data_IF_382302678937
#
_entry.id   IF_382302678937
#
_cell.length_a   1.000
_cell.length_b   1.000
_cell.length_c   1.000
_cell.angle_alpha   90.00
_cell.angle_beta   90.00
_cell.angle_gamma   90.00
#
_symmetry.space_group_name_H-M   'P 1'
#
loop_
_entity.id
_entity.type
_entity.pdbx_description
1 polymer ?
#
# COMPACT_ATOMS: atom_id res chain seq x y z
N UNK A 1 -17.31 -30.76 41.67
CA UNK A 1 -17.32 -31.51 40.46
C UNK A 1 -17.43 -29.85 39.79
N UNK A 2 -16.15 -29.79 38.64
CA UNK A 2 -16.13 -28.77 37.71
C UNK A 2 -17.14 -28.78 36.82
N UNK A 3 -17.98 -28.06 35.84
CA UNK A 3 -18.44 -27.94 34.90
C UNK A 3 -17.37 -28.00 33.61
N UNK A 4 -17.39 -28.74 32.36
CA UNK A 4 -16.49 -28.20 32.02
C UNK A 4 -17.29 -28.22 30.11
N UNK A 5 -17.10 -26.58 29.70
CA UNK A 5 -17.82 -26.76 28.35
C UNK A 5 -16.96 -27.64 27.26
N UNK A 6 -17.39 -28.67 26.42
CA UNK A 6 -16.52 -29.18 25.27
C UNK A 6 -17.06 -29.12 23.90
N UNK A 7 -15.96 -28.98 22.96
CA UNK A 7 -16.17 -29.35 21.51
C UNK A 7 -16.10 -30.17 20.97
N UNK A 8 -16.57 -31.13 21.13
CA UNK A 8 -16.57 -32.66 20.23
C UNK A 8 -16.44 -32.85 18.81
N UNK A 9 -16.09 -33.79 17.86
CA UNK A 9 -16.79 -34.27 16.30
C UNK A 9 -17.00 -35.71 16.86
N UNK A 10 -18.22 -35.65 16.27
CA UNK A 10 -18.12 -37.26 16.36
C UNK A 10 -18.08 -38.52 15.27
N UNK A 11 -16.84 -39.31 15.68
CA UNK A 11 -16.31 -40.29 14.95
C UNK A 11 -16.75 -40.34 13.78
N UNK A 12 -18.28 -40.88 13.84
CA UNK A 12 -19.00 -41.68 12.75
C UNK A 12 -19.62 -40.44 11.53
N UNK A 13 -20.39 -39.32 12.21
CA UNK A 13 -21.32 -38.54 11.17
C UNK A 13 -20.07 -37.62 10.94
N UNK A 14 -18.65 -36.89 11.32
CA UNK A 14 -18.22 -35.75 10.96
C UNK A 14 -19.03 -34.12 11.93
N UNK A 15 -19.84 -34.58 12.04
CA UNK A 15 -20.43 -33.16 12.77
C UNK A 15 -20.00 -32.78 14.13
N UNK A 16 -20.02 -31.31 14.30
CA UNK A 16 -19.51 -30.80 15.48
C UNK A 16 -20.43 -30.37 16.12
N UNK A 17 -20.47 -31.19 17.67
CA UNK A 17 -21.20 -30.73 18.92
C UNK A 17 -20.55 -30.39 20.17
N UNK A 18 -21.36 -29.81 20.54
CA UNK A 18 -21.13 -28.94 21.65
C UNK A 18 -21.97 -29.50 22.76
N UNK A 19 -21.44 -29.56 24.07
CA UNK A 19 -21.90 -29.45 24.75
C UNK A 19 -20.95 -29.48 26.44
N UNK A 20 -22.04 -29.90 27.72
CA UNK A 20 -21.27 -29.63 28.98
C UNK A 20 -21.46 -31.33 29.78
N UNK A 21 -20.62 -31.12 30.25
CA UNK A 21 -19.96 -32.54 31.13
C UNK A 21 -19.03 -32.30 32.27
N UNK A 22 -19.93 -32.87 33.60
CA UNK A 22 -19.43 -32.52 34.99
C UNK A 22 -18.09 -33.60 35.29
N UNK A 23 -17.00 -33.15 35.52
CA UNK A 23 -15.81 -34.10 35.97
C UNK A 23 -15.11 -33.73 37.14
N UNK A 24 -14.25 -34.55 37.22
CA UNK A 24 -13.36 -34.25 38.45
C UNK A 24 -11.73 -33.28 38.44
N UNK A 25 -11.66 -33.44 36.87
CA UNK A 25 -10.59 -32.96 36.09
C UNK A 25 -10.75 -32.77 34.62
N UNK A 26 -10.33 -32.03 34.23
CA UNK A 26 -10.13 -31.93 33.11
C UNK A 26 -9.73 -33.41 31.81
N UNK A 27 -9.00 -34.06 32.68
CA UNK A 27 -8.74 -35.59 32.08
C UNK A 27 -9.58 -36.17 32.07
N UNK A 28 -10.59 -36.55 33.27
CA UNK A 28 -11.70 -37.24 33.75
C UNK A 28 -12.80 -36.80 32.34
N UNK A 29 -13.29 -35.81 32.24
CA UNK A 29 -14.12 -34.35 31.47
C UNK A 29 -13.77 -35.58 29.32
N UNK A 30 -12.22 -35.47 29.50
CA UNK A 30 -11.72 -35.80 28.04
C UNK A 30 -11.99 -37.54 27.97
N UNK A 31 -12.00 -37.93 28.68
CA UNK A 31 -12.21 -39.99 29.06
C UNK A 31 -13.45 -39.97 28.84
N UNK A 32 -14.26 -38.93 29.61
CA UNK A 32 -15.61 -39.25 29.28
C UNK A 32 -16.33 -38.93 28.34
N UNK A 33 -15.71 -38.17 27.66
CA UNK A 33 -16.02 -37.52 25.77
C UNK A 33 -16.28 -38.78 25.34
N UNK A 34 -14.94 -39.17 24.98
CA UNK A 34 -14.18 -40.01 24.14
C UNK A 34 -14.91 -41.24 24.47
N UNK A 35 -15.51 -42.01 25.77
CA UNK A 35 -16.01 -42.99 25.87
C UNK A 35 -17.66 -42.88 25.01
N UNK A 36 -17.87 -41.69 24.95
CA UNK A 36 -19.28 -41.19 23.83
C UNK A 36 -18.94 -41.51 22.50
N UNK A 37 -17.99 -41.92 22.32
CA UNK A 37 -17.47 -41.90 20.56
C UNK A 37 -16.85 -40.24 19.94
N UNK A 38 -17.10 -39.46 20.87
CA UNK A 38 -16.59 -38.03 20.54
C UNK A 38 -15.50 -37.70 20.29
N UNK A 39 -14.85 -37.10 19.47
CA UNK A 39 -13.21 -36.69 19.54
C UNK A 39 -13.57 -35.31 19.90
N UNK A 40 -12.76 -35.36 21.19
CA UNK A 40 -12.78 -33.62 21.94
C UNK A 40 -11.60 -32.80 21.16
N UNK A 41 -11.99 -31.51 20.70
CA UNK A 41 -11.56 -30.43 19.50
C UNK A 41 -11.25 -29.23 20.43
N UNK A 42 -11.78 -28.48 21.65
CA UNK A 42 -11.87 -27.94 22.39
C UNK A 42 -12.64 -27.81 23.93
N UNK A 43 -11.48 -27.98 25.05
CA UNK A 43 -11.73 -28.22 26.12
C UNK A 43 -11.96 -26.75 27.23
N UNK A 44 -12.96 -26.26 27.71
CA UNK A 44 -12.42 -25.00 29.08
C UNK A 44 -13.38 -25.36 30.34
N UNK A 45 -13.08 -24.72 31.10
CA UNK A 45 -13.46 -25.17 32.57
C UNK A 45 -14.26 -23.74 32.65
N UNK A 46 -15.92 -24.09 33.34
CA UNK A 46 -17.13 -22.41 33.10
C UNK A 46 -16.40 -22.54 34.64
N UNK A 47 -16.45 -21.69 35.14
CA UNK A 47 -16.06 -21.18 36.74
C UNK A 47 -17.67 -20.77 37.13
N UNK A 48 -18.42 -21.46 38.10
CA UNK A 48 -19.27 -21.51 38.66
C UNK A 48 -19.78 -19.95 38.82
N UNK A 49 -21.23 -19.06 38.24
CA UNK A 49 -22.22 -18.53 39.31
C UNK A 49 -23.28 -19.29 39.26
N UNK A 50 -23.34 -18.51 40.74
CA UNK A 50 -24.71 -19.42 41.63
C UNK A 50 -25.89 -19.60 41.00
N UNK A 51 -26.49 -20.51 41.11
CA UNK A 51 -27.98 -21.27 40.32
C UNK A 51 -29.25 -20.39 40.85
N UNK A 52 -29.76 -19.70 39.77
CA UNK A 52 -31.05 -19.12 39.85
C UNK A 52 -32.09 -20.17 40.74
N UNK A 53 -32.70 -19.86 42.05
CA UNK A 53 -33.83 -20.60 42.23
C UNK A 53 -35.23 -20.20 41.81
N UNK A 54 -36.32 -21.08 41.63
CA UNK A 54 -37.28 -20.95 40.81
C UNK A 54 -38.41 -20.20 41.37
N UNK A 55 -39.06 -18.83 40.41
CA UNK A 55 -39.86 -17.83 40.60
C UNK A 55 -41.22 -18.67 40.42
N UNK A 56 -42.04 -18.62 41.15
CA UNK A 56 -43.80 -18.86 41.56
C UNK A 56 -44.65 -17.41 40.73
N UNK A 57 -45.33 -17.72 39.93
CA UNK A 57 -46.13 -16.60 39.26
C UNK A 57 -46.97 -15.84 39.91
N UNK A 58 -47.39 -14.61 40.86
CA UNK A 58 -48.70 -14.34 41.11
C UNK A 58 -48.53 -12.66 40.96
N UNK A 59 -49.55 -12.22 39.66
CA UNK A 59 -50.21 -10.87 39.93
C UNK A 59 -50.51 -9.46 40.68
N UNK A 60 -50.01 -8.57 40.04
CA UNK A 60 -50.95 -7.21 39.59
C UNK A 60 -50.67 -6.15 40.86
N UNK A 61 -50.41 -4.69 40.37
CA UNK A 61 -51.28 -3.17 40.74
C UNK A 61 -49.95 -2.93 40.93
N UNK A 62 -49.52 -1.83 41.07
CA UNK A 62 -50.08 -0.03 40.95
C UNK A 62 -49.07 0.83 41.36
N UNK A 63 -48.75 1.40 41.21
CA UNK A 63 -48.29 3.19 41.18
C UNK A 63 -46.66 3.24 41.85
N UNK A 64 -46.16 4.70 41.31
CA UNK A 64 -45.93 5.72 40.98
C UNK A 64 -44.26 5.38 41.71
N UNK A 65 -44.13 6.54 41.33
CA UNK A 65 -42.95 7.64 42.03
C UNK A 65 -41.24 7.48 42.15
N UNK A 66 -40.79 7.90 41.30
CA UNK A 66 -39.43 8.83 41.40
C UNK A 66 -37.93 8.07 41.76
N UNK A 67 -36.96 8.74 41.43
CA UNK A 67 -36.14 8.49 40.42
C UNK A 67 -35.17 7.80 41.41
N UNK A 68 -33.61 6.86 41.49
CA UNK A 68 -32.43 6.67 41.64
C UNK A 68 -31.84 6.70 40.27
N UNK A 69 -29.94 6.34 40.58
CA UNK A 69 -29.23 7.09 40.28
C UNK A 69 -28.39 6.22 38.85
N UNK A 70 -28.09 7.04 37.84
CA UNK A 70 -27.38 6.40 36.42
C UNK A 70 -26.39 5.35 37.00
N UNK A 71 -26.54 4.04 36.65
CA UNK A 71 -25.67 2.95 36.34
C UNK A 71 -24.91 3.26 34.37
N UNK A 72 -23.74 3.36 35.05
CA UNK A 72 -22.91 3.10 33.69
C UNK A 72 -22.72 1.77 32.97
N UNK A 73 -23.58 1.98 31.74
CA UNK A 73 -24.39 0.64 30.94
C UNK A 73 -22.77 0.51 30.21
N UNK A 74 -21.75 -0.21 30.09
CA UNK A 74 -20.81 -0.18 28.75
C UNK A 74 -21.52 -0.79 27.40
N UNK A 75 -21.90 0.11 26.20
CA UNK A 75 -21.99 0.00 25.09
C UNK A 75 -20.72 -1.17 24.72
N UNK A 76 -21.20 -2.01 24.65
CA UNK A 76 -20.86 -3.19 23.50
C UNK A 76 -21.55 -3.70 22.96
N UNK A 77 -22.69 -2.77 21.84
CA UNK A 77 -23.23 -2.95 20.46
C UNK A 77 -22.19 -3.23 19.78
N UNK A 78 -21.78 -4.63 18.31
CA UNK A 78 -21.22 -3.99 17.52
C UNK A 78 -22.38 -4.08 16.57
N UNK A 79 -22.97 -2.17 16.06
CA UNK A 79 -23.20 -1.70 15.64
C UNK A 79 -23.03 -2.11 14.24
N UNK A 80 -23.04 -2.92 13.37
CA UNK A 80 -22.68 -3.08 12.35
C UNK A 80 -23.95 -1.80 11.49
N UNK A 81 -22.85 -1.20 11.28
CA UNK A 81 -23.51 0.36 10.73
C UNK A 81 -22.89 0.05 8.77
N UNK A 82 -24.06 -1.01 8.24
CA UNK A 82 -24.27 -1.01 6.94
C UNK A 82 -24.33 0.36 6.65
N UNK A 83 -23.56 1.13 6.03
CA UNK A 83 -23.62 2.43 5.35
C UNK A 83 -22.80 2.39 4.08
N UNK A 84 -24.15 2.33 3.23
CA UNK A 84 -24.41 2.19 2.26
C UNK A 84 -23.64 3.06 1.46
N UNK A 85 -22.11 3.58 1.58
CA UNK A 85 -21.82 4.83 1.06
C UNK A 85 -22.09 4.99 -0.61
N UNK A 86 -22.68 5.94 -1.17
CA UNK A 86 -22.82 6.17 -2.43
C UNK A 86 -21.65 5.80 -3.28
N UNK A 87 -21.92 5.20 -4.85
CA UNK A 87 -20.97 4.77 -5.35
C UNK A 87 -19.94 5.58 -5.67
N UNK A 88 -20.02 6.76 -5.77
CA UNK A 88 -18.75 7.56 -5.68
C UNK A 88 -18.24 8.51 -4.92
N UNK A 89 -17.89 8.04 -3.45
CA UNK A 89 -17.67 7.73 -2.40
C UNK A 89 -16.67 6.52 -2.00
N UNK A 90 -16.83 5.32 -2.96
CA UNK A 90 -16.42 4.13 -2.66
C UNK A 90 -14.57 4.50 -3.62
N UNK A 91 -13.50 4.07 -2.72
CA UNK A 91 -12.22 4.33 -3.18
C UNK A 91 -12.11 3.09 -4.26
N UNK A 92 -10.80 3.45 -4.87
CA UNK A 92 -10.42 2.23 -5.92
C UNK A 92 -10.32 1.11 -5.00
N UNK A 93 -10.54 -0.13 -5.41
CA UNK A 93 -10.02 -1.38 -4.95
C UNK A 93 -8.92 -1.69 -5.11
N UNK A 94 -8.45 -2.42 -4.04
CA UNK A 94 -6.84 -2.50 -3.89
C UNK A 94 -6.25 -3.38 -4.95
N UNK A 95 -5.10 -3.18 -5.70
CA UNK A 95 -4.38 -4.14 -6.42
C UNK A 95 -4.47 -5.27 -6.67
N UNK A 96 -4.13 -5.73 -5.13
CA UNK A 96 -3.83 -6.56 -4.33
C UNK A 96 -5.28 -7.91 -4.63
N UNK A 97 -6.45 -6.79 -4.37
CA UNK A 97 -7.80 -8.00 -4.93
C UNK A 97 -7.95 -8.54 -6.15
N UNK A 98 -7.60 -7.46 -6.85
CA UNK A 98 -7.74 -7.36 -8.26
C UNK A 98 -6.89 -8.50 -9.18
N UNK A 99 -5.50 -8.57 -8.59
CA UNK A 99 -4.66 -9.42 -9.10
C UNK A 99 -4.83 -11.13 -8.41
N UNK A 100 -5.48 -11.46 -7.15
CA UNK A 100 -6.20 -12.24 -7.29
C UNK A 100 -7.09 -12.79 -7.53
N UNK A 101 -7.80 -12.13 -7.63
CA UNK A 101 -9.17 -12.33 -8.42
C UNK A 101 -8.53 -12.21 -9.99
N UNK A 102 -7.97 -12.08 -10.59
CA UNK A 102 -6.88 -12.26 -12.40
C UNK A 102 -6.42 -13.49 -12.14
N UNK A 103 -5.66 -13.45 -11.16
CA UNK A 103 -5.08 -15.25 -11.03
C UNK A 103 -5.83 -16.63 -10.64
N UNK A 104 -6.83 -16.43 -10.08
CA UNK A 104 -7.79 -17.54 -9.87
C UNK A 104 -8.79 -17.54 -11.00
N UNK A 105 -9.66 -16.42 -11.78
CA UNK A 105 -9.80 -16.49 -12.78
C UNK A 105 -9.16 -17.43 -14.17
N UNK A 106 -7.94 -17.17 -14.32
CA UNK A 106 -6.76 -17.53 -15.34
C UNK A 106 -7.06 -19.21 -15.19
N UNK A 107 -6.54 -19.43 -13.77
CA UNK A 107 -6.61 -20.83 -13.68
C UNK A 107 -7.47 -21.34 -13.34
N UNK A 108 -8.96 -21.25 -13.47
CA UNK A 108 -9.97 -21.71 -13.42
C UNK A 108 -10.52 -22.18 -15.02
N UNK A 109 -10.52 -20.79 -15.67
CA UNK A 109 -10.58 -20.47 -17.25
C UNK A 109 -9.51 -22.06 -17.98
N UNK A 110 -8.15 -22.06 -17.66
CA UNK A 110 -7.16 -22.89 -18.22
C UNK A 110 -7.26 -24.01 -17.36
N UNK A 111 -8.64 -24.49 -16.50
CA UNK A 111 -8.55 -25.55 -16.41
C UNK A 111 -9.73 -26.22 -17.12
N UNK A 112 -10.19 -25.54 -18.20
CA UNK A 112 -11.53 -26.10 -19.10
C UNK A 112 -12.67 -25.21 -18.44
N UNK A 113 -12.72 -24.81 -17.00
CA UNK A 113 -13.96 -24.00 -16.38
C UNK A 113 -15.15 -23.04 -17.42
N UNK A 114 -15.93 -23.08 -17.80
CA UNK A 114 -16.75 -21.86 -18.62
C UNK A 114 -16.89 -20.59 -18.12
N UNK A 115 -16.39 -19.28 -18.67
CA UNK A 115 -16.60 -18.56 -17.70
C UNK A 115 -17.67 -18.03 -16.98
N UNK A 116 -18.45 -17.95 -17.56
CA UNK A 116 -19.70 -17.85 -16.65
C UNK A 116 -19.46 -18.52 -14.88
N UNK A 117 -19.10 -19.59 -15.11
CA UNK A 117 -18.97 -20.58 -13.75
C UNK A 117 -17.97 -20.09 -13.24
N UNK A 118 -16.81 -19.68 -13.68
CA UNK A 118 -15.78 -19.50 -13.42
C UNK A 118 -15.90 -17.81 -12.50
N UNK A 119 -16.79 -16.83 -13.00
CA UNK A 119 -17.39 -15.69 -12.43
C UNK A 119 -18.08 -15.62 -10.90
N UNK A 120 -19.03 -16.91 -11.39
CA UNK A 120 -20.14 -17.00 -10.00
C UNK A 120 -19.56 -17.45 -8.95
N UNK A 121 -18.15 -18.77 -9.49
CA UNK A 121 -17.31 -19.42 -7.75
C UNK A 121 -16.73 -18.16 -7.39
N UNK A 122 -16.28 -17.12 -8.18
CA UNK A 122 -15.37 -16.10 -7.47
C UNK A 122 -15.85 -15.14 -7.16
N UNK A 123 -17.12 -14.67 -7.41
CA UNK A 123 -18.30 -13.89 -7.05
C UNK A 123 -18.97 -14.39 -5.21
N UNK A 124 -18.58 -15.86 -5.64
CA UNK A 124 -19.08 -16.42 -4.20
C UNK A 124 -18.13 -16.19 -3.36
N UNK A 125 -16.74 -16.32 -3.22
CA UNK A 125 -15.62 -16.04 -2.50
C UNK A 125 -15.00 -15.08 -2.53
N UNK A 126 -15.01 -13.53 -3.08
CA UNK A 126 -14.70 -12.69 -3.01
C UNK A 126 -15.51 -11.60 -1.99
N UNK A 127 -14.57 -10.84 -1.22
CA UNK A 127 -14.70 -10.32 0.37
C UNK A 127 -15.29 -9.08 -0.33
N UNK A 128 -14.64 -8.52 -1.34
CA UNK A 128 -14.53 -6.81 -1.79
C UNK A 128 -16.18 -6.82 -2.19
N UNK A 129 -16.74 -6.16 -1.58
CA UNK A 129 -18.01 -5.49 -1.91
C UNK A 129 -17.86 -4.65 -3.31
N UNK A 130 -17.64 -3.88 -3.83
CA UNK A 130 -17.05 -3.77 -4.99
C UNK A 130 -17.14 -4.16 -6.16
N UNK A 131 -15.80 -5.50 -6.19
CA UNK A 131 -15.74 -6.33 -7.12
C UNK A 131 -16.70 -7.51 -7.11
N UNK A 132 -17.44 -7.99 -6.07
CA UNK A 132 -18.61 -8.77 -6.03
C UNK A 132 -19.85 -8.21 -6.91
N UNK A 133 -19.93 -6.55 -6.63
CA UNK A 133 -21.27 -5.91 -7.14
C UNK A 133 -20.70 -5.64 -8.62
N UNK A 134 -19.63 -5.63 -9.39
CA UNK A 134 -18.89 -5.58 -10.49
C UNK A 134 -19.34 -6.62 -11.27
N UNK A 135 -18.92 -7.88 -10.48
CA UNK A 135 -18.98 -9.04 -11.35
C UNK A 135 -20.19 -9.93 -11.05
N UNK A 136 -21.14 -9.45 -10.31
CA UNK A 136 -22.55 -9.18 -10.50
C UNK A 136 -22.92 -8.58 -12.00
N UNK A 137 -22.43 -7.50 -12.05
CA UNK A 137 -23.00 -7.24 -13.43
C UNK A 137 -22.22 -7.32 -14.40
N UNK A 138 -21.21 -8.25 -14.46
CA UNK A 138 -20.20 -8.67 -15.67
C UNK A 138 -21.22 -9.68 -15.91
N UNK A 139 -21.70 -10.51 -15.37
CA UNK A 139 -22.47 -11.93 -15.68
C UNK A 139 -23.70 -11.82 -15.71
N UNK A 140 -24.12 -10.40 -15.60
CA UNK A 140 -25.04 -10.72 -16.52
C UNK A 140 -25.62 -9.76 -17.55
N UNK A 141 -24.30 -8.84 -17.92
CA UNK A 141 -23.93 -8.53 -19.30
C UNK A 141 -23.68 -9.93 -20.36
N UNK A 142 -23.00 -10.82 -19.60
CA UNK A 142 -22.76 -11.90 -20.44
C UNK A 142 -23.52 -12.66 -20.64
N UNK A 143 -24.69 -12.93 -19.49
CA UNK A 143 -25.90 -13.46 -19.57
C UNK A 143 -26.75 -13.42 -20.98
N UNK A 144 -26.76 -12.42 -21.20
CA UNK A 144 -27.47 -11.41 -22.03
C UNK A 144 -27.29 -11.18 -23.12
N UNK A 145 -25.94 -12.25 -23.70
CA UNK A 145 -25.28 -12.00 -24.64
C UNK A 145 -24.24 -10.88 -25.11
N UNK A 146 -23.64 -10.05 -23.99
CA UNK A 146 -22.64 -9.30 -24.39
C UNK A 146 -21.27 -9.67 -24.53
N UNK A 147 -20.29 -9.48 -25.11
CA UNK A 147 -18.97 -9.81 -24.45
C UNK A 147 -18.38 -9.91 -23.23
N UNK A 148 -17.13 -10.37 -23.08
CA UNK A 148 -16.67 -9.99 -21.52
C UNK A 148 -15.76 -8.88 -21.66
N UNK A 149 -15.41 -8.57 -22.70
CA UNK A 149 -14.84 -7.11 -22.59
C UNK A 149 -15.38 -6.18 -22.35
N UNK A 150 -16.64 -6.01 -23.52
CA UNK A 150 -17.87 -5.26 -23.27
C UNK A 150 -17.78 -5.01 -22.19
N UNK A 151 -19.12 -6.16 -20.89
CA UNK A 151 -18.60 -6.04 -19.76
C UNK A 151 -18.35 -5.18 -19.05
N UNK A 152 -16.46 -5.99 -19.08
CA UNK A 152 -15.47 -5.14 -18.28
C UNK A 152 -15.66 -3.62 -18.51
N UNK A 153 -15.80 -3.13 -19.64
CA UNK A 153 -15.69 -1.39 -19.85
C UNK A 153 -16.90 -0.46 -19.17
N UNK A 154 -17.87 -0.70 -18.83
CA UNK A 154 -18.51 -0.73 -18.14
C UNK A 154 -18.51 -0.35 -16.42
N UNK A 155 -16.89 -0.58 -16.13
CA UNK A 155 -16.33 -0.76 -15.02
C UNK A 155 -14.67 0.12 -14.44
N UNK A 156 -14.99 1.11 -15.28
CA UNK A 156 -12.99 1.73 -15.61
C UNK A 156 -12.22 1.92 -14.72
N UNK A 157 -13.27 2.04 -13.12
CA UNK A 157 -12.61 2.17 -11.89
C UNK A 157 -11.35 0.79 -11.50
N UNK A 158 -12.04 -0.33 -11.59
CA UNK A 158 -11.53 -1.44 -11.51
C UNK A 158 -10.75 -2.00 -12.98
N UNK A 159 -11.57 -2.39 -13.89
CA UNK A 159 -10.56 -2.84 -14.75
C UNK A 159 -9.93 -1.57 -15.78
N UNK A 160 -8.74 -1.74 -15.78
CA UNK A 160 -8.29 -0.33 -16.95
C UNK A 160 -7.95 -0.82 -18.39
N UNK A 161 -7.86 0.24 -19.20
CA UNK A 161 -7.40 0.15 -20.77
C UNK A 161 -6.71 -1.08 -20.58
N UNK A 162 -5.82 -1.80 -20.33
CA UNK A 162 -4.92 -2.76 -20.44
C UNK A 162 -5.74 -4.00 -20.62
N UNK A 163 -6.30 -3.96 -19.03
CA UNK A 163 -7.12 -5.10 -18.84
C UNK A 163 -8.40 -5.61 -19.62
N UNK A 164 -9.18 -4.13 -20.42
CA UNK A 164 -10.23 -4.26 -21.11
C UNK A 164 -9.57 -4.82 -22.64
N UNK A 165 -8.59 -4.14 -23.35
CA UNK A 165 -8.26 -4.54 -24.70
C UNK A 165 -7.35 -6.18 -24.59
N UNK A 166 -6.52 -6.57 -23.55
CA UNK A 166 -5.99 -7.39 -23.43
C UNK A 166 -7.12 -9.14 -23.73
N UNK A 167 -8.02 -8.63 -22.72
CA UNK A 167 -9.35 -9.70 -22.88
C UNK A 167 -9.90 -9.28 -24.13
N UNK A 168 -10.58 -8.41 -24.70
CA UNK A 168 -11.21 -8.09 -26.10
C UNK A 168 -10.23 -8.80 -27.03
N UNK A 169 -8.85 -9.00 -26.93
CA UNK A 169 -7.67 -9.86 -28.26
C UNK A 169 -7.99 -11.02 -27.42
N UNK A 170 -8.21 -11.95 -26.61
CA UNK A 170 -8.70 -13.10 -26.39
C UNK A 170 -9.54 -13.62 -26.94
N UNK A 171 -10.77 -12.95 -26.69
CA UNK A 171 -11.95 -12.88 -27.30
C UNK A 171 -11.90 -13.12 -28.44
N UNK A 172 -11.71 -12.33 -29.48
CA UNK A 172 -11.60 -12.57 -31.11
C UNK A 172 -10.90 -13.36 -31.27
N UNK A 173 -9.34 -13.69 -30.63
CA UNK A 173 -8.43 -14.63 -31.06
C UNK A 173 -8.74 -16.10 -30.23
N UNK A 174 -10.51 -16.33 -29.58
CA UNK A 174 -10.82 -17.89 -28.76
C UNK A 174 -9.31 -17.91 -28.09
N UNK A 175 -8.53 -17.31 -27.72
CA UNK A 175 -7.64 -17.60 -26.63
C UNK A 175 -7.76 -16.56 -25.40
N UNK A 176 -8.96 -16.92 -24.68
CA UNK A 176 -9.14 -16.11 -23.24
C UNK A 176 -8.16 -16.61 -22.43
N UNK A 177 -7.92 -18.28 -22.58
CA UNK A 177 -7.59 -18.36 -21.06
C UNK A 177 -6.11 -17.90 -21.00
N UNK A 178 -5.05 -17.49 -22.62
CA UNK A 178 -4.00 -17.94 -22.79
C UNK A 178 -3.41 -16.17 -22.06
N UNK A 179 -4.48 -15.32 -22.51
CA UNK A 179 -4.47 -14.04 -21.93
C UNK A 179 -4.81 -13.27 -20.64
N UNK A 180 -6.04 -14.17 -19.99
CA UNK A 180 -5.76 -14.26 -18.80
C UNK A 180 -4.61 -14.61 -18.08
N UNK A 181 -4.16 -15.98 -18.16
CA UNK A 181 -2.68 -16.27 -17.48
C UNK A 181 -2.00 -15.46 -17.79
N UNK A 182 -1.45 -14.71 -18.90
CA UNK A 182 -0.62 -13.24 -19.32
C UNK A 182 -0.60 -11.97 -18.05
N UNK A 183 -2.30 -11.98 -18.24
CA UNK A 183 -2.40 -10.53 -17.37
C UNK A 183 -2.26 -10.71 -15.66
N UNK A 184 -3.05 -12.07 -15.79
CA UNK A 184 -1.52 -12.42 -14.49
C UNK A 184 -1.05 -12.63 -13.83
N UNK A 185 0.02 -13.08 -14.84
CA UNK A 185 1.35 -12.57 -14.67
C UNK A 185 1.73 -11.68 -14.62
N UNK A 186 1.20 -10.42 -15.22
CA UNK A 186 1.28 -8.80 -15.23
C UNK A 186 1.25 -8.13 -14.12
N UNK A 187 -0.01 -8.61 -13.63
CA UNK A 187 -0.52 -7.47 -12.24
C UNK A 187 0.82 -8.50 -11.39
N UNK A 188 0.76 -9.76 -11.24
CA UNK A 188 1.27 -10.29 -9.82
C UNK A 188 2.84 -9.45 -10.00
N UNK A 189 3.59 -9.32 -11.29
CA UNK A 189 5.00 -9.02 -11.40
C UNK A 189 4.97 -6.94 -11.39
N UNK A 190 3.96 -6.43 -11.50
CA UNK A 190 3.67 -4.94 -10.95
C UNK A 190 3.21 -4.94 -9.98
N UNK A 191 2.59 -5.86 -8.96
CA UNK A 191 2.33 -5.93 -7.57
C UNK A 191 4.03 -6.23 -6.69
N UNK A 192 4.60 -7.56 -7.34
CA UNK A 192 5.67 -7.63 -6.38
C UNK A 192 6.61 -6.27 -6.43
N UNK A 193 6.94 -5.75 -7.05
CA UNK A 193 7.64 -4.58 -7.87
C UNK A 193 7.43 -3.59 -6.92
N UNK A 194 6.26 -3.25 -7.01
CA UNK A 194 5.53 -2.19 -5.70
C UNK A 194 5.41 -2.45 -4.03
N UNK A 195 5.04 -3.34 -3.96
CA UNK A 195 5.26 -3.85 -2.81
C UNK A 195 7.05 -4.43 -2.13
N UNK A 196 8.15 -4.44 -2.98
CA UNK A 196 8.92 -4.38 -2.76
C UNK A 196 9.51 -3.32 -2.76
N UNK A 197 9.57 -2.27 -3.31
CA UNK A 197 9.59 -0.70 -3.23
C UNK A 197 9.07 -0.05 -2.01
N UNK A 198 7.88 -0.53 -1.41
CA UNK A 198 6.89 0.60 -0.40
C UNK A 198 7.76 -0.39 0.39
N UNK A 199 7.87 -1.59 0.78
CA UNK A 199 8.75 -2.59 1.50
C UNK A 199 10.07 -1.79 2.01
N UNK A 200 10.54 -1.68 1.02
CA UNK A 200 12.12 -0.98 1.71
C UNK A 200 12.09 0.65 1.59
N UNK A 201 11.04 0.80 1.47
CA UNK A 201 10.53 2.41 1.95
C UNK A 201 10.28 2.69 3.60
N UNK A 202 9.79 1.74 4.36
CA UNK A 202 9.69 1.33 5.06
C UNK A 202 10.26 1.75 6.15
N UNK A 203 11.59 1.25 5.91
CA UNK A 203 12.52 1.63 7.16
C UNK A 203 13.57 2.80 7.44
N UNK A 204 14.08 3.65 6.19
CA UNK A 204 13.87 5.21 5.75
C UNK A 204 13.02 5.76 6.65
N UNK A 205 11.43 5.99 6.45
CA UNK A 205 10.48 6.70 6.83
C UNK A 205 10.96 6.30 8.47
N UNK A 206 10.83 5.25 9.03
CA UNK A 206 10.62 4.89 10.35
C UNK A 206 11.20 5.35 10.88
N UNK A 207 12.41 5.57 10.32
CA UNK A 207 14.23 6.04 11.02
C UNK A 207 14.10 7.34 11.06
N UNK A 208 13.36 8.38 10.03
CA UNK A 208 13.50 9.81 9.61
C UNK A 208 12.44 9.97 10.46
N UNK A 209 10.98 9.37 10.48
CA UNK A 209 10.16 10.15 12.21
C UNK A 209 10.66 9.76 12.89
N UNK A 210 11.61 8.96 13.55
CA UNK A 210 12.39 8.88 14.62
C UNK A 210 13.24 9.82 15.08
N UNK A 211 14.12 10.29 13.86
CA UNK A 211 15.36 11.57 14.16
C UNK A 211 14.20 12.70 14.20
N UNK A 212 13.65 13.17 13.56
CA UNK A 212 12.97 14.03 13.61
C UNK A 212 12.36 14.48 15.02
N UNK A 213 10.97 13.27 15.64
CA UNK A 213 10.65 13.62 16.60
C UNK A 213 11.73 13.50 18.19
N UNK A 214 12.91 13.21 17.87
CA UNK A 214 14.34 13.16 19.01
C UNK A 214 14.36 14.61 18.90
N UNK A 215 14.53 14.95 17.68
CA UNK A 215 15.29 17.05 17.36
C UNK A 215 14.18 17.55 17.36
N UNK A 216 12.41 17.03 17.42
CA UNK A 216 11.68 18.13 18.04
C UNK A 216 11.50 18.56 19.32
N UNK A 217 11.74 16.98 20.50
CA UNK A 217 11.54 16.83 21.60
C UNK A 217 12.44 17.49 22.09
N UNK A 218 14.05 17.55 21.62
CA UNK A 218 15.22 18.07 22.14
C UNK A 218 15.09 19.78 22.09
N UNK A 219 14.41 20.13 20.98
CA UNK A 219 14.20 22.12 20.70
C UNK A 219 12.89 22.25 21.70
N UNK A 220 11.80 21.34 21.66
CA UNK A 220 11.03 21.78 22.27
C UNK A 220 10.77 21.58 24.07
N UNK A 221 11.53 20.64 24.11
CA UNK A 221 11.48 20.15 25.89
C UNK A 221 12.70 20.46 26.62
N UNK A 222 13.39 20.27 25.80
CA UNK A 222 14.90 20.42 26.35
C UNK A 222 15.67 21.67 26.87
N UNK A 223 15.58 22.03 25.05
CA UNK A 223 16.72 23.81 25.25
C UNK A 223 16.00 25.00 25.95
N UNK A 224 14.76 24.49 26.22
CA UNK A 224 14.25 25.84 27.04
C UNK A 224 14.44 25.67 28.17
N UNK A 225 14.62 24.54 28.67
CA UNK A 225 14.72 24.76 30.04
C UNK A 225 16.50 24.69 30.82
N UNK A 226 17.39 24.45 29.39
CA UNK A 226 18.77 25.02 29.64
C UNK A 226 18.61 26.67 29.38
N UNK A 227 18.33 27.33 28.46
CA UNK A 227 18.07 29.11 27.98
C UNK A 227 17.46 29.23 29.85
N UNK A 228 16.73 28.75 30.25
CA UNK A 228 16.06 28.74 32.27
C UNK A 228 17.53 29.49 32.71
N UNK A 229 18.27 28.33 32.86
CA UNK A 229 19.01 27.97 33.56
C UNK A 229 21.10 29.17 33.30
N UNK A 230 20.53 28.95 32.11
CA UNK A 230 22.11 30.11 31.08
C UNK A 230 21.55 31.24 31.42
N UNK A 231 20.32 32.16 31.54
CA UNK A 231 19.84 33.25 31.94
C UNK A 231 20.18 33.56 33.71
N UNK A 232 19.68 32.44 34.31
CA UNK A 232 19.68 33.02 35.71
C UNK A 232 21.35 33.19 36.30
N UNK A 233 22.33 31.82 35.57
CA UNK A 233 23.64 32.01 36.06
C UNK A 233 24.48 32.86 34.97
N UNK A 234 24.20 33.45 33.99
CA UNK A 234 25.23 34.02 33.30
C UNK A 234 24.92 35.73 33.47
N UNK A 235 23.73 36.34 34.55
CA UNK A 235 23.36 37.40 34.41
C UNK A 235 23.31 38.39 33.39
N UNK A 236 22.68 37.65 31.83
CA UNK A 236 22.84 38.83 31.11
C UNK A 236 23.82 38.56 30.17
N UNK A 237 25.20 38.30 30.78
CA UNK A 237 26.10 38.03 29.84
C UNK A 237 25.75 37.28 28.24
N UNK A 238 26.64 38.05 27.07
CA UNK A 238 25.94 37.20 25.66
C UNK A 238 26.51 35.31 25.48
N UNK A 239 25.72 34.52 24.87
CA UNK A 239 26.10 33.54 25.33
C UNK A 239 26.75 33.14 23.63
N UNK A 240 27.28 32.06 23.48
CA UNK A 240 28.42 31.50 22.27
C UNK A 240 27.13 31.51 20.98
N UNK A 241 27.84 31.96 19.54
CA UNK A 241 27.03 32.00 18.68
C UNK A 241 25.80 30.76 18.46
N UNK A 242 26.60 29.44 18.28
CA UNK A 242 26.01 28.28 18.05
C UNK A 242 24.80 28.42 19.28
N UNK A 243 25.11 28.34 20.14
CA UNK A 243 23.84 28.31 21.17
C UNK A 243 22.67 29.17 20.87
N UNK A 244 23.13 30.50 20.66
CA UNK A 244 21.96 31.37 20.28
C UNK A 244 21.81 31.05 19.14
N UNK A 245 22.43 30.79 18.02
CA UNK A 245 21.16 30.20 17.00
C UNK A 245 20.43 28.59 17.25
N UNK A 246 20.80 28.02 18.19
CA UNK A 246 20.06 26.96 18.62
C UNK A 246 18.98 27.14 19.49
N UNK A 247 18.96 28.25 20.00
CA UNK A 247 18.24 28.64 20.88
C UNK A 247 17.12 29.78 19.96
N UNK A 248 17.59 30.22 19.43
CA UNK A 248 16.53 31.10 18.22
C UNK A 248 15.39 30.05 17.07
N UNK A 249 16.22 28.74 16.71
CA UNK A 249 15.10 27.87 16.20
C UNK A 249 14.46 27.06 17.42
N UNK A 250 15.06 26.99 18.47
CA UNK A 250 13.90 26.57 19.28
C UNK A 250 12.70 27.24 19.50
N UNK A 251 12.56 28.49 20.17
CA UNK A 251 11.96 29.85 20.10
C UNK A 251 10.94 29.53 18.68
N UNK A 252 11.85 29.67 17.41
CA UNK A 252 10.80 29.71 16.09
C UNK A 252 9.78 28.52 16.15
N UNK A 253 10.73 27.97 15.91
CA UNK A 253 9.61 26.50 15.82
C UNK A 253 8.52 26.15 17.03
N UNK A 254 8.76 26.51 18.41
CA UNK A 254 7.59 26.34 19.67
C UNK A 254 6.40 27.51 19.37
N UNK A 255 7.01 29.05 19.06
CA UNK A 255 5.86 29.84 18.53
C UNK A 255 5.41 29.64 17.12
N UNK A 256 5.45 28.81 15.95
CA UNK A 256 5.14 29.13 14.70
C UNK A 256 4.64 27.32 14.49
N UNK A 257 4.97 26.05 15.80
CA UNK A 257 4.63 25.03 15.49
C UNK A 257 3.04 24.78 14.13
N UNK A 258 2.29 25.72 14.37
CA UNK A 258 0.98 26.11 14.01
C UNK A 258 1.02 26.68 12.65
N UNK A 259 2.17 27.50 12.48
CA UNK A 259 2.15 27.76 11.27
C UNK A 259 3.31 26.75 10.35
N UNK A 260 4.02 26.40 10.85
CA UNK A 260 4.50 24.90 9.95
C UNK A 260 4.01 24.24 9.38
N UNK A 261 2.95 23.60 10.58
CA UNK A 261 1.58 22.57 10.24
C UNK A 261 0.90 23.47 9.05
N UNK A 262 0.91 24.68 8.57
CA UNK A 262 -0.20 25.43 7.47
C UNK A 262 0.88 25.52 6.58
N UNK A 263 2.20 25.67 6.84
CA UNK A 263 3.26 25.57 5.14
C UNK A 263 2.80 23.95 5.12
N UNK A 264 3.28 23.09 5.58
CA UNK A 264 3.38 21.73 4.98
C UNK A 264 2.03 20.95 4.14
N UNK A 265 0.59 21.44 5.22
CA UNK A 265 -0.25 21.22 4.11
C UNK A 265 -0.55 22.05 3.21
N UNK A 266 -0.10 23.63 3.02
CA UNK A 266 -0.38 24.56 1.83
C UNK A 266 0.54 23.60 0.88
N UNK A 267 2.24 23.31 1.51
CA UNK A 267 2.73 22.85 0.21
C UNK A 267 2.32 21.56 -0.20
N UNK A 268 1.46 20.71 0.33
CA UNK A 268 0.66 19.12 -0.05
C UNK A 268 -0.31 19.82 -0.67
N UNK A 269 -0.97 20.51 -0.78
CA UNK A 269 -2.21 21.07 -1.64
C UNK A 269 -1.63 21.79 -2.52
N UNK A 270 -0.76 22.60 -2.94
CA UNK A 270 -0.01 23.15 -3.81
C UNK A 270 0.55 22.08 -5.19
N UNK A 271 1.28 21.29 -4.24
CA UNK A 271 1.63 20.04 -4.95
C UNK A 271 0.47 18.90 -5.34
N UNK A 272 -0.32 19.29 -5.09
CA UNK A 272 -1.70 18.41 -5.42
C UNK A 272 -2.48 19.18 -6.56
N UNK A 273 -2.44 20.16 -6.61
CA UNK A 273 -3.28 21.31 -7.60
C UNK A 273 -2.28 21.32 -8.65
N UNK A 274 -0.55 21.81 -8.23
CA UNK A 274 0.21 21.67 -9.62
C UNK A 274 0.09 20.47 -10.27
N UNK A 275 0.10 19.01 -9.49
CA UNK A 275 0.26 17.90 -10.43
C UNK A 275 -0.80 17.75 -11.17
N UNK A 276 -2.16 18.37 -11.03
CA UNK A 276 -3.26 18.26 -11.76
C UNK A 276 -3.27 18.74 -12.91
N UNK A 277 -2.05 20.20 -12.96
CA UNK A 277 -2.02 20.65 -14.24
C UNK A 277 -1.16 19.83 -15.17
N UNK A 278 -1.37 20.09 -16.46
CA UNK A 278 -0.57 19.13 -17.63
C UNK A 278 0.77 19.54 -17.65
N UNK A 279 1.02 20.73 -17.60
CA UNK A 279 2.44 21.72 -17.03
C UNK A 279 3.15 21.28 -15.96
N UNK A 280 2.51 20.99 -14.81
CA UNK A 280 2.82 20.97 -13.63
C UNK A 280 3.16 19.72 -13.36
N UNK A 281 2.20 18.38 -14.26
CA UNK A 281 3.28 17.27 -14.00
C UNK A 281 4.16 16.16 -14.79
N UNK A 282 4.22 17.43 -16.13
CA UNK A 282 5.18 16.86 -16.59
C UNK A 282 6.27 17.72 -15.89
N UNK A 283 6.45 18.74 -14.95
CA UNK A 283 7.75 19.33 -14.41
C UNK A 283 8.19 18.41 -13.68
N UNK A 284 7.18 17.65 -12.96
CA UNK A 284 7.08 16.85 -11.70
C UNK A 284 7.71 15.43 -12.06
N UNK A 285 7.58 15.05 -13.66
CA UNK A 285 7.79 13.92 -13.68
C UNK A 285 9.31 14.23 -14.56
N UNK A 286 9.97 15.18 -14.81
CA UNK A 286 10.78 15.16 -15.49
C UNK A 286 12.09 15.89 -14.39
N UNK A 287 11.73 16.57 -13.10
CA UNK A 287 12.31 16.42 -11.90
C UNK A 287 12.62 14.73 -11.44
N UNK A 288 11.68 14.25 -11.23
CA UNK A 288 11.56 12.94 -10.73
C UNK A 288 12.48 12.43 -11.19
N UNK A 289 12.80 12.43 -13.12
CA UNK A 289 13.46 11.22 -13.49
C UNK A 289 14.97 12.20 -13.43
N UNK A 290 15.51 13.37 -12.98
CA UNK A 290 16.86 13.75 -12.90
C UNK A 290 17.15 14.21 -11.59
N UNK A 291 16.47 13.71 -10.59
CA UNK A 291 16.18 13.67 -9.08
C UNK A 291 17.82 12.69 -8.79
N UNK A 292 18.74 13.00 -8.03
CA UNK A 292 19.57 11.75 -7.72
C UNK A 292 19.35 10.89 -6.78
N UNK A 293 19.63 9.38 -6.91
CA UNK A 293 19.32 7.98 -6.35
C UNK A 293 18.03 7.97 -6.87
N UNK A 294 17.02 8.59 -6.44
CA UNK A 294 15.64 8.02 -7.02
C UNK A 294 15.19 8.10 -8.36
N UNK A 295 15.82 8.88 -9.40
CA UNK A 295 15.91 9.06 -10.50
C UNK A 295 15.84 8.09 -11.54
N UNK A 296 16.90 6.98 -11.02
CA UNK A 296 17.52 5.39 -11.49
C UNK A 296 16.50 4.94 -11.43
N UNK A 297 15.85 4.62 -10.51
CA UNK A 297 14.78 4.01 -9.80
C UNK A 297 13.58 4.24 -10.86
N UNK A 298 13.07 5.81 -11.24
CA UNK A 298 11.86 6.28 -11.36
C UNK A 298 12.05 5.50 -13.40
N UNK A 299 13.21 5.64 -13.73
CA UNK A 299 13.83 5.04 -14.91
C UNK A 299 13.64 3.87 -15.22
N UNK A 300 14.16 2.83 -14.67
CA UNK A 300 14.50 1.42 -14.27
C UNK A 300 12.69 0.64 -14.64
N UNK A 301 11.76 1.71 -13.77
CA UNK A 301 10.62 1.11 -13.59
C UNK A 301 10.14 1.42 -14.29
N UNK A 302 10.07 2.86 -15.14
CA UNK A 302 9.13 2.92 -16.27
C UNK A 302 9.87 2.53 -17.81
N UNK A 303 10.63 2.14 -17.96
CA UNK A 303 11.66 0.84 -19.04
C UNK A 303 10.46 -0.35 -18.87
N UNK A 304 10.69 -0.98 -17.54
CA UNK A 304 10.21 -2.43 -17.31
C UNK A 304 8.34 -2.24 -17.27
N UNK A 305 8.16 -1.24 -17.06
CA UNK A 305 6.89 -1.23 -16.95
C UNK A 305 6.02 -1.18 -18.55
N UNK A 306 6.98 -0.08 -19.36
CA UNK A 306 6.34 -0.25 -20.90
C UNK A 306 6.85 -1.25 -21.44
N UNK A 307 8.39 -1.84 -21.27
CA UNK A 307 8.48 -2.54 -22.24
C UNK A 307 7.78 -4.33 -21.89
N UNK A 308 7.53 -4.45 -20.54
CA UNK A 308 6.44 -5.43 -20.39
C UNK A 308 5.20 -5.29 -20.88
N UNK A 309 4.55 -3.83 -20.85
CA UNK A 309 3.32 -4.02 -20.86
C UNK A 309 3.14 -4.20 -22.79
N UNK A 310 3.97 -3.84 -23.51
CA UNK A 310 4.40 -3.53 -24.63
C UNK A 310 4.26 -4.96 -24.80
N UNK A 311 5.34 -5.50 -25.18
CA UNK A 311 5.65 -7.22 -25.22
C UNK A 311 4.50 -8.07 -24.65
N UNK A 312 3.66 -7.65 -23.78
CA UNK A 312 2.46 -8.29 -23.38
C UNK A 312 1.31 -8.48 -24.14
N UNK A 313 0.94 -7.35 -24.70
CA UNK A 313 -0.13 -6.61 -25.77
C UNK A 313 0.47 -7.33 -26.68
N UNK A 314 1.42 -7.22 -27.04
CA UNK A 314 2.48 -7.79 -28.67
C UNK A 314 2.12 -9.19 -28.62
N UNK A 315 2.22 -9.95 -27.64
CA UNK A 315 2.98 -11.25 -27.55
C UNK A 315 1.12 -11.82 -27.57
N UNK A 316 -0.25 -11.23 -27.01
CA UNK A 316 -1.65 -11.29 -27.14
C UNK A 316 -1.62 -11.24 -28.45
N UNK A 317 -1.34 -10.24 -29.54
CA UNK A 317 -1.86 -10.53 -31.04
C UNK A 317 -2.19 -8.92 -30.90
N UNK A 318 -2.59 -8.36 -30.00
CA UNK A 318 -2.70 -6.89 -30.13
C UNK A 318 -1.84 -6.07 -30.99
N UNK A 319 -2.54 -5.53 -32.17
CA UNK A 319 -1.99 -4.74 -33.10
C UNK A 319 -0.74 -3.50 -32.59
N UNK A 320 0.16 -3.53 -32.78
CA UNK A 320 1.25 -2.78 -32.49
C UNK A 320 0.72 -1.10 -31.81
N UNK A 321 0.12 -0.39 -33.05
CA UNK A 321 -0.07 1.10 -32.76
C UNK A 321 -1.37 1.02 -32.12
N UNK A 322 -2.27 -0.22 -31.83
CA UNK A 322 -3.11 0.22 -30.77
C UNK A 322 -2.46 -0.46 -29.37
N UNK A 323 -1.60 -0.98 -29.00
CA UNK A 323 -0.48 -1.83 -28.05
C UNK A 323 0.31 -0.35 -27.44
N UNK A 324 0.92 0.59 -28.31
CA UNK A 324 1.57 2.37 -28.52
C UNK A 324 0.77 2.88 -27.49
N UNK A 325 -0.38 2.82 -28.20
CA UNK A 325 -1.61 4.24 -27.25
C UNK A 325 -2.02 3.73 -25.64
N UNK A 326 -2.24 2.07 -25.56
CA UNK A 326 -2.65 1.59 -24.55
C UNK A 326 -1.40 2.00 -23.40
N UNK A 327 -0.17 1.45 -23.57
CA UNK A 327 1.24 1.67 -23.09
C UNK A 327 1.02 3.47 -22.58
N UNK A 328 0.91 4.07 -23.88
CA UNK A 328 1.14 6.00 -23.23
C UNK A 328 0.26 6.13 -22.63
N UNK A 329 -0.86 5.65 -22.20
CA UNK A 329 -2.12 6.05 -21.37
C UNK A 329 -1.65 5.20 -19.86
N UNK A 330 -0.68 4.17 -20.08
CA UNK A 330 -0.87 3.69 -18.79
C UNK A 330 0.38 3.86 -17.96
N UNK A 331 1.32 4.12 -18.90
CA UNK A 331 2.73 4.47 -18.36
C UNK A 331 2.87 5.23 -17.06
N UNK A 332 1.72 6.82 -16.74
CA UNK A 332 2.12 6.94 -16.00
C UNK A 332 2.70 8.10 -15.19
N UNK A 333 3.77 8.23 -16.42
CA UNK A 333 4.97 9.22 -16.75
C UNK A 333 4.94 10.43 -17.85
N UNK A 334 4.30 11.57 -17.34
CA UNK A 334 4.09 12.55 -19.00
C UNK A 334 5.53 12.42 -19.88
N UNK A 335 6.47 12.10 -19.26
CA UNK A 335 7.80 12.47 -20.59
C UNK A 335 7.84 10.52 -21.38
N UNK A 336 7.98 10.06 -20.24
CA UNK A 336 7.35 8.91 -20.97
C UNK A 336 6.34 8.42 -22.37
N UNK A 337 5.02 9.02 -21.39
CA UNK A 337 4.17 8.99 -22.65
C UNK A 337 4.02 9.77 -23.81
N UNK A 338 4.28 10.63 -23.46
CA UNK A 338 5.40 11.69 -24.78
C UNK A 338 6.16 10.87 -25.57
N UNK A 339 6.82 10.89 -25.34
CA UNK A 339 8.05 9.92 -26.17
C UNK A 339 7.34 8.39 -26.94
N UNK A 340 6.02 7.89 -26.19
CA UNK A 340 5.73 6.94 -26.64
C UNK A 340 4.87 7.59 -27.70
N UNK A 341 3.99 8.54 -27.72
CA UNK A 341 3.51 9.40 -28.66
C UNK A 341 4.53 9.56 -30.08
N UNK A 342 5.39 10.24 -29.58
CA UNK A 342 6.17 10.19 -30.68
C UNK A 342 6.56 8.75 -31.62
N UNK A 343 6.53 7.72 -30.76
CA UNK A 343 7.05 6.15 -31.20
C UNK A 343 5.84 5.91 -32.13
N UNK A 344 4.74 6.47 -31.95
CA UNK A 344 3.09 5.82 -32.37
C UNK A 344 3.05 6.87 -33.78
N UNK A 345 3.40 7.97 -33.56
CA UNK A 345 2.87 8.87 -34.92
C UNK A 345 4.48 8.21 -36.26
N UNK A 346 5.64 7.96 -35.68
CA UNK A 346 6.55 7.64 -36.33
C UNK A 346 6.10 5.93 -37.21
N UNK A 347 5.88 5.18 -36.56
CA UNK A 347 5.57 3.84 -36.56
C UNK A 347 3.96 3.74 -37.57
N UNK A 348 3.09 4.66 -37.56
CA UNK A 348 2.30 5.06 -38.35
C UNK A 348 2.43 5.94 -39.65
N UNK A 349 3.22 6.27 -39.60
CA UNK A 349 3.86 7.06 -40.91
C UNK A 349 4.73 5.90 -41.24
N UNK A 350 4.88 4.31 -41.06
CA UNK A 350 5.83 3.88 -41.55
C UNK A 350 7.33 3.80 -41.34
N UNK A 351 7.58 4.28 -40.26
CA UNK A 351 8.88 4.56 -39.40
C UNK A 351 9.13 3.37 -38.70
N UNK A 352 10.18 2.79 -38.34
CA UNK A 352 10.32 1.95 -37.15
C UNK A 352 10.99 3.17 -35.75
N UNK A 353 10.16 2.01 -34.90
CA UNK A 353 10.33 2.17 -33.44
C UNK A 353 12.01 2.67 -32.49
N UNK A 354 12.61 2.38 -33.58
CA UNK A 354 14.32 2.55 -33.21
C UNK A 354 14.65 3.79 -33.20
N UNK A 355 14.82 4.53 -34.19
CA UNK A 355 14.62 6.08 -33.69
C UNK A 355 14.55 6.90 -33.10
N UNK A 356 12.61 6.98 -33.20
CA UNK A 356 12.00 7.63 -32.21
C UNK A 356 12.36 7.07 -30.54
N UNK A 357 12.55 6.17 -30.16
CA UNK A 357 12.86 5.88 -29.04
C UNK A 357 14.22 6.18 -28.24
N UNK A 358 15.78 6.26 -29.54
CA UNK A 358 16.33 6.77 -29.48
C UNK A 358 17.38 8.11 -28.88
N UNK A 359 15.85 8.97 -29.45
CA UNK A 359 15.25 10.15 -29.10
C UNK A 359 15.16 10.73 -28.27
N UNK A 360 15.14 9.78 -27.46
CA UNK A 360 14.32 9.75 -25.87
C UNK A 360 15.33 9.43 -24.87
N UNK A 361 15.57 10.55 -23.93
CA UNK A 361 16.50 9.87 -22.89
C UNK A 361 16.15 8.79 -21.61
N UNK A 362 15.14 8.71 -21.67
CA UNK A 362 14.42 8.06 -20.72
C UNK A 362 15.03 6.64 -20.78
N UNK A 363 15.21 5.59 -22.61
CA UNK A 363 15.53 4.21 -22.82
C UNK A 363 16.91 4.70 -22.84
N UNK A 364 17.50 3.76 -21.63
CA UNK A 364 19.00 3.48 -22.30
C UNK A 364 19.09 2.57 -23.71
N UNK A 365 20.48 2.83 -23.95
CA UNK A 365 21.12 2.50 -25.46
C UNK A 365 21.02 1.05 -25.76
N UNK A 366 21.34 0.28 -24.72
CA UNK A 366 20.68 -1.26 -24.32
C UNK A 366 19.48 -1.64 -25.34
N UNK A 367 18.09 -0.74 -24.47
CA UNK A 367 16.75 -1.32 -24.68
C UNK A 367 16.38 -0.47 -26.38
N UNK A 368 17.49 0.52 -26.91
CA UNK A 368 17.01 0.51 -28.08
C UNK A 368 17.61 -0.20 -29.17
N UNK A 369 18.63 -0.44 -28.56
CA UNK A 369 19.36 -1.63 -29.49
C UNK A 369 18.77 -3.20 -29.61
N UNK A 370 17.89 -3.89 -28.31
CA UNK A 370 17.11 -5.07 -28.55
C UNK A 370 15.89 -4.91 -28.82
N UNK A 371 15.06 -3.56 -29.29
CA UNK A 371 13.59 -3.27 -30.13
C UNK A 371 14.31 -2.96 -31.62
N UNK A 372 15.78 -2.19 -31.90
CA UNK A 372 16.34 -2.64 -33.26
C UNK A 372 16.40 -4.39 -33.88
N UNK A 373 16.87 -4.80 -33.35
CA UNK A 373 17.04 -6.47 -33.13
C UNK A 373 15.77 -7.10 -33.10
N UNK A 374 14.65 -6.62 -32.57
CA UNK A 374 13.60 -7.15 -32.53
C UNK A 374 12.62 -6.74 -33.69
N UNK A 375 12.77 -5.48 -34.39
CA UNK A 375 12.14 -4.94 -35.39
C UNK A 375 12.45 -5.83 -36.87
N UNK A 376 13.89 -6.09 -36.48
CA UNK A 376 14.78 -6.49 -37.83
C UNK A 376 14.23 -7.96 -37.81
N UNK A 377 13.98 -8.46 -37.02
CA UNK A 377 13.89 -10.16 -36.72
C UNK A 377 12.23 -10.52 -36.52
N UNK A 378 11.46 -9.63 -36.41
CA UNK A 378 10.43 -9.87 -36.07
C UNK A 378 9.51 -10.58 -35.27
N UNK A 379 10.97 -10.80 -34.10
CA UNK A 379 10.62 -11.27 -32.56
C UNK A 379 10.57 -9.87 -31.85
N UNK A 380 9.89 -8.63 -31.71
CA UNK A 380 10.11 -7.78 -30.98
C UNK A 380 8.79 -8.00 -29.66
N UNK A 381 8.47 -8.46 -29.56
CA UNK A 381 7.11 -9.44 -28.66
C UNK A 381 8.34 -10.00 -27.71
N UNK A 382 9.32 -10.34 -27.99
CA UNK A 382 10.14 -11.39 -27.22
C UNK A 382 11.43 -10.72 -26.81
N UNK A 383 11.77 -9.53 -26.98
CA UNK A 383 12.65 -8.94 -27.15
C UNK A 383 12.16 -7.94 -25.95
N UNK A 384 11.38 -7.52 -26.18
CA UNK A 384 10.83 -6.64 -25.15
C UNK A 384 10.07 -7.38 -23.99
N UNK A 385 10.33 -8.78 -23.81
CA UNK A 385 9.91 -9.43 -22.36
C UNK A 385 11.02 -9.52 -22.38
N UNK A 386 12.32 -10.06 -22.88
CA UNK A 386 13.36 -9.56 -21.99
C UNK A 386 14.10 -8.52 -21.33
N UNK A 387 13.82 -7.71 -22.22
CA UNK A 387 14.00 -6.17 -21.70
C UNK A 387 13.37 -6.11 -20.25
N UNK A 388 12.26 -6.15 -20.21
CA UNK A 388 11.31 -6.09 -19.16
C UNK A 388 11.98 -7.12 -17.35
N UNK A 389 12.28 -8.43 -18.44
CA UNK A 389 12.91 -9.10 -17.37
C UNK A 389 14.01 -8.77 -16.86
N UNK A 390 15.25 -8.41 -17.62
CA UNK A 390 16.16 -7.19 -16.90
C UNK A 390 16.06 -6.39 -16.42
N UNK A 391 14.62 -5.45 -16.53
CA UNK A 391 14.70 -3.94 -16.08
C UNK A 391 13.74 -4.17 -14.89
N UNK A 392 13.56 -5.58 -14.41
CA UNK A 392 12.89 -6.09 -12.87
C UNK A 392 13.99 -6.26 -12.10
N UNK A 393 14.83 -7.06 -12.54
CA UNK A 393 16.14 -7.06 -11.59
C UNK A 393 16.80 -5.65 -11.22
N UNK A 394 16.96 -4.58 -12.35
CA UNK A 394 17.67 -3.23 -12.55
C UNK A 394 16.98 -2.65 -11.40
N UNK A 395 15.63 -2.51 -11.34
CA UNK A 395 15.12 -2.21 -10.48
C UNK A 395 14.77 -2.81 -9.08
N UNK A 396 15.19 -4.28 -9.05
CA UNK A 396 15.46 -4.90 -7.70
C UNK A 396 17.02 -3.82 -6.93
N UNK A 397 17.82 -4.05 -7.81
CA UNK A 397 18.90 -3.77 -7.66
C UNK A 397 19.27 -2.07 -7.28
N UNK A 398 18.20 -1.45 -7.88
CA UNK A 398 18.12 0.13 -7.86
C UNK A 398 17.30 0.67 -6.42
N UNK A 399 16.55 -0.52 -6.07
CA UNK A 399 15.81 -0.42 -4.71
C UNK A 399 16.86 -0.35 -3.36
N UNK A 400 17.56 -1.94 -3.61
CA UNK A 400 18.84 -2.05 -2.97
C UNK A 400 19.88 -1.05 -2.55
N UNK A 401 20.42 -0.02 -3.93
CA UNK A 401 21.21 0.72 -3.93
C UNK A 401 20.60 1.92 -2.71
N UNK A 402 19.48 2.18 -3.19
CA UNK A 402 18.70 3.39 -2.99
C UNK A 402 18.70 2.84 -1.34
N UNK A 403 18.28 2.57 -0.61
CA UNK A 403 18.08 1.80 0.69
C UNK A 403 19.47 1.92 1.30
N UNK A 404 20.43 1.38 0.44
CA UNK A 404 21.93 1.13 1.38
C UNK A 404 22.56 2.85 1.33
N UNK A 405 22.00 3.80 0.05
CA UNK A 405 22.50 5.09 0.31
C UNK A 405 22.04 5.35 1.42
N UNK A 406 20.66 5.61 2.13
CA UNK A 406 19.86 6.27 2.61
C UNK A 406 20.62 6.16 3.67
N UNK A 407 21.08 5.09 4.38
CA UNK A 407 21.46 4.63 5.83
C UNK A 407 22.48 5.87 6.42
N UNK A 408 23.88 5.53 5.75
CA UNK A 408 24.62 6.69 6.00
C UNK A 408 24.32 8.35 5.74
N UNK A 409 23.48 8.85 5.05
CA UNK A 409 22.93 9.93 4.75
C UNK A 409 22.29 10.69 5.77
N UNK A 410 21.48 9.04 6.25
CA UNK A 410 20.86 9.80 7.63
C UNK A 410 21.31 9.69 8.79
N UNK A 411 22.37 8.95 9.18
CA UNK A 411 23.27 9.25 9.69
C UNK A 411 23.83 10.33 9.97
N UNK A 412 25.15 10.62 8.84
CA UNK A 412 25.45 11.44 8.55
C UNK A 412 24.71 12.70 9.50
N UNK A 413 23.66 13.38 8.89
CA UNK A 413 22.33 14.04 9.10
C UNK A 413 22.22 14.34 10.60
N UNK A 414 21.89 12.57 11.33
CA UNK A 414 21.24 13.04 12.48
C UNK A 414 22.59 13.62 13.57
N UNK A 415 23.95 13.01 13.10
CA UNK A 415 25.21 13.15 14.05
C UNK A 415 25.47 14.61 13.66
N UNK A 416 25.11 15.40 12.52
CA UNK A 416 25.31 16.88 12.96
C UNK A 416 24.49 17.51 13.39
N UNK A 417 23.28 17.03 13.29
CA UNK A 417 21.75 18.00 13.72
C UNK A 417 22.28 17.70 15.57
N UNK A 418 21.83 16.57 16.12
CA UNK A 418 22.46 16.03 17.45
C UNK A 418 24.06 16.60 17.94
N UNK A 419 24.77 16.81 17.42
CA UNK A 419 26.18 16.99 17.51
C UNK A 419 26.14 18.53 17.63
N UNK A 420 25.03 19.43 16.66
CA UNK A 420 25.37 20.52 17.13
C UNK A 420 24.45 21.35 18.41
N UNK A 421 23.71 20.12 18.21
CA UNK A 421 22.32 20.62 19.93
C UNK A 421 23.45 20.09 21.30
N UNK A 422 24.26 19.58 21.18
CA UNK A 422 25.07 19.17 22.37
C UNK A 422 26.21 19.90 22.55
N UNK A 423 26.74 20.44 21.09
CA UNK A 423 27.33 21.41 21.62
C UNK A 423 27.28 22.69 21.63
N UNK A 424 26.09 23.09 21.46
CA UNK A 424 25.56 24.04 22.23
C UNK A 424 24.78 24.05 23.71
N UNK A 425 24.34 23.31 23.99
CA UNK A 425 24.22 23.10 25.21
C UNK A 425 25.78 23.33 26.18
N UNK A 426 26.67 22.48 25.86
CA UNK A 426 28.07 22.77 26.48
C UNK A 426 29.02 23.58 26.44
N UNK A 427 28.95 24.19 25.41
CA UNK A 427 29.65 25.80 25.43
C UNK A 427 29.46 26.53 26.62
N UNK A 428 27.76 27.27 26.90
CA UNK A 428 27.61 27.45 27.64
C UNK A 428 28.19 27.48 29.18
N UNK A 429 28.08 26.09 29.50
CA UNK A 429 28.29 25.83 30.83
C UNK A 429 29.95 25.96 31.15
N UNK A 430 30.93 25.70 29.87
CA UNK A 430 32.16 25.75 29.71
C UNK A 430 32.76 27.63 29.75
N UNK A 431 31.96 28.00 29.84
CA UNK A 431 32.10 29.84 29.71
C UNK A 431 31.52 30.13 31.10
N UNK A 432 30.43 29.46 31.85
CA UNK A 432 30.19 29.50 32.98
C UNK A 432 31.05 29.72 34.33
N UNK A 433 31.64 27.99 33.49
CA UNK A 433 33.16 27.47 34.59
C UNK A 433 34.41 28.46 34.64
N UNK A 434 34.41 28.62 33.16
CA UNK A 434 35.50 29.98 33.07
C UNK A 434 35.74 31.18 34.07
N UNK A 435 34.33 31.80 33.75
CA UNK A 435 33.87 33.24 34.58
C UNK A 435 34.12 32.74 36.28
N UNK A 436 33.79 31.90 36.71
CA UNK A 436 33.60 31.65 38.08
C UNK A 436 35.06 31.16 38.55
N UNK A 437 35.58 30.14 37.92
CA UNK A 437 37.27 30.18 38.17
C UNK A 437 38.03 31.01 38.28
N UNK A 438 37.90 32.65 37.58
CA UNK A 438 38.59 33.53 37.38
C UNK A 438 39.93 33.02 35.88
N UNK A 439 39.20 32.36 35.09
CA UNK A 439 40.58 31.88 33.93
C UNK A 439 40.34 32.65 32.62
N UNK A 440 39.50 33.86 32.85
CA UNK A 440 39.13 34.80 31.63
C UNK A 440 39.43 36.23 31.83
N UNK A 441 40.33 36.68 32.66
CA UNK A 441 41.28 38.10 31.96
C UNK A 441 42.39 37.65 31.20
#
# INVERSE_FOLDING_TARGET
MAIFQYKATDAATGQEIRGQIEAADRNSAIQSIRAQNLLPTAIGEVKSAPAPQPQKAAAKRGKATAPAPAKKGGLNKDIKINIKLPAFMRGKIKTKVLTQFTRQLATLVNAGLPLMRGLEVLRRQMKDPQLNEALGGISETIASGGTFSEALTAYPKIFDNLYVNMVKAGEAGGVLEVVLGRLAEFAEKAERIKNKVKGAMIYPVVVLFAAIGITAFLLVAVIPKFKQVFNDMLGGASLPAITEFVMGVSDWVQHNIVTMGIIIAALVVIKKVIGHTEKGAYLFDVISLKMPVTGTLVQRTAVSRVTRTLGTLLASGVPILQSLVIVRDTTGNRVVSQALQNVHDAVKEGEGMTAPLAACSVFPPMVVSMVEVGEETGALADMLTRIANTYDDEVDNAVAGMTAAIEPTLIIFLAVVVGTIVIAMFLPMIKIISTVTGAGS
#
